data_IF_146389251279
#
_entry.id   IF_146389251279
#
_cell.length_a   1.000
_cell.length_b   1.000
_cell.length_c   1.000
_cell.angle_alpha   90.00
_cell.angle_beta   90.00
_cell.angle_gamma   90.00
#
_symmetry.space_group_name_H-M   'P 1'
#
loop_
_entity.id
_entity.type
_entity.pdbx_description
1 polymer ?
#
# COMPACT_ATOMS: atom_id res chain seq x y z
N UNK A 1 23.18 -3.38 25.98
CA UNK A 1 23.96 -3.37 25.04
C UNK A 1 23.23 -3.75 23.76
N UNK A 2 23.21 -3.14 22.92
CA UNK A 2 22.08 -3.77 21.87
C UNK A 2 22.89 -5.33 21.15
N UNK A 3 24.23 -4.90 21.14
CA UNK A 3 25.22 -5.90 20.65
C UNK A 3 25.11 -7.55 20.90
N UNK A 4 24.37 -7.93 21.82
CA UNK A 4 24.28 -9.39 22.72
C UNK A 4 23.21 -9.61 21.82
N UNK A 5 22.03 -8.96 21.37
CA UNK A 5 20.95 -9.58 20.55
C UNK A 5 20.87 -10.14 19.12
N UNK A 6 20.29 -11.05 18.36
CA UNK A 6 19.88 -10.64 16.99
C UNK A 6 19.67 -9.76 16.27
N UNK A 7 19.82 -9.29 15.46
CA UNK A 7 19.32 -8.40 14.64
C UNK A 7 17.63 -7.98 15.21
N UNK A 8 17.44 -9.42 14.33
CA UNK A 8 16.06 -9.78 14.39
C UNK A 8 15.21 -9.54 15.30
N UNK A 9 15.83 -9.73 16.91
CA UNK A 9 15.27 -9.64 18.13
C UNK A 9 14.94 -8.23 18.80
N UNK A 10 15.69 -7.09 17.98
CA UNK A 10 15.83 -6.11 18.39
C UNK A 10 14.88 -5.02 16.45
N UNK A 11 14.70 -5.93 15.76
CA UNK A 11 13.92 -5.47 15.02
C UNK A 11 13.08 -6.00 14.16
N UNK A 12 12.31 -6.77 14.82
CA UNK A 12 10.81 -7.46 14.50
C UNK A 12 9.64 -7.10 13.40
N UNK A 13 10.01 -5.95 13.00
CA UNK A 13 8.89 -4.87 12.44
C UNK A 13 8.87 -5.85 10.89
N UNK A 14 7.99 -5.86 10.71
CA UNK A 14 7.13 -6.47 9.38
C UNK A 14 7.84 -5.37 8.40
N UNK A 15 7.87 -4.24 8.67
CA UNK A 15 8.16 -2.76 7.63
C UNK A 15 9.64 -3.13 7.26
N UNK A 16 10.47 -3.91 8.46
CA UNK A 16 12.28 -4.13 8.07
C UNK A 16 12.25 -5.16 7.15
N UNK A 17 11.59 -6.71 7.14
CA UNK A 17 11.59 -7.54 6.18
C UNK A 17 10.92 -6.89 5.02
N UNK A 18 10.05 -6.66 4.76
CA UNK A 18 9.46 -5.90 3.17
C UNK A 18 10.51 -5.08 2.71
N UNK A 19 11.39 -4.07 3.29
CA UNK A 19 12.54 -3.27 3.28
C UNK A 19 13.62 -4.32 2.52
N UNK A 20 14.13 -5.69 3.69
CA UNK A 20 14.89 -6.15 3.06
C UNK A 20 14.22 -7.34 1.53
N UNK A 21 13.40 -7.76 1.64
CA UNK A 21 12.61 -8.29 0.43
C UNK A 21 12.49 -7.64 -0.83
N UNK A 22 12.32 -6.00 -0.59
CA UNK A 22 12.70 -5.00 -1.25
C UNK A 22 13.74 -4.97 -2.24
N UNK A 23 14.82 -4.39 -1.35
CA UNK A 23 16.15 -5.12 -1.67
C UNK A 23 16.01 -6.01 -2.65
N UNK A 24 15.67 -7.46 -1.67
CA UNK A 24 16.56 -8.43 -2.65
C UNK A 24 16.03 -8.57 -4.31
N UNK A 25 14.36 -8.25 -4.13
CA UNK A 25 13.85 -8.34 -5.36
C UNK A 25 14.44 -7.34 -6.52
N UNK A 26 14.81 -6.10 -6.12
CA UNK A 26 15.55 -5.59 -7.07
C UNK A 26 17.69 -5.45 -7.39
N UNK A 27 17.93 -6.44 -5.99
CA UNK A 27 19.79 -6.75 -6.56
C UNK A 27 19.88 -7.96 -6.60
N UNK A 28 18.81 -8.78 -6.58
CA UNK A 28 19.05 -10.20 -7.54
C UNK A 28 17.85 -10.49 -8.14
N UNK A 29 18.01 -11.15 -9.54
CA UNK A 29 17.55 -11.43 -10.38
C UNK A 29 17.12 -13.09 -10.12
N UNK A 30 17.98 -13.94 -9.18
CA UNK A 30 17.37 -14.77 -9.06
C UNK A 30 16.16 -15.11 -7.95
N UNK A 31 16.38 -14.23 -7.39
CA UNK A 31 15.20 -13.86 -5.93
C UNK A 31 13.67 -13.33 -6.83
N UNK A 32 14.06 -12.14 -7.81
CA UNK A 32 13.16 -11.71 -8.33
C UNK A 32 12.27 -12.98 -9.08
N UNK A 33 13.30 -13.70 -9.86
CA UNK A 33 12.32 -14.53 -11.01
C UNK A 33 11.74 -15.55 -9.93
N UNK A 34 12.41 -16.22 -8.89
CA UNK A 34 11.36 -17.01 -8.12
C UNK A 34 10.43 -16.42 -7.37
N UNK A 35 10.36 -15.25 -6.60
CA UNK A 35 9.13 -15.00 -6.05
C UNK A 35 8.44 -14.51 -7.18
N UNK A 36 8.46 -13.89 -8.57
CA UNK A 36 7.39 -13.63 -9.67
C UNK A 36 6.64 -15.52 -10.11
N UNK A 37 7.72 -15.98 -10.29
CA UNK A 37 6.95 -17.74 -10.76
C UNK A 37 6.19 -18.06 -9.81
N UNK A 38 6.54 -18.19 -8.05
CA UNK A 38 5.62 -18.57 -7.12
C UNK A 38 4.69 -17.96 -6.93
N UNK A 39 4.39 -16.35 -7.31
CA UNK A 39 3.04 -15.91 -7.42
C UNK A 39 2.03 -15.89 -8.38
N UNK A 40 3.19 -16.15 -9.61
CA UNK A 40 2.07 -16.74 -10.96
C UNK A 40 1.70 -18.12 -10.62
N UNK A 41 1.86 -18.71 -10.55
CA UNK A 41 1.94 -20.56 -10.26
C UNK A 41 0.82 -20.41 -9.42
N UNK A 42 0.71 -19.78 -8.29
CA UNK A 42 -0.50 -20.18 -6.95
C UNK A 42 -1.31 -19.31 -7.38
N UNK A 43 -1.01 -17.79 -7.97
CA UNK A 43 -2.54 -16.85 -8.22
C UNK A 43 -3.08 -16.52 -9.70
N UNK A 44 -2.29 -17.69 -10.85
CA UNK A 44 -1.97 -17.57 -12.05
C UNK A 44 -2.21 -16.00 -13.09
N UNK A 45 -0.94 -15.41 -12.59
CA UNK A 45 -0.88 -14.29 -13.00
C UNK A 45 -0.02 -14.09 -14.52
N UNK A 46 0.06 -13.43 -15.07
CA UNK A 46 0.78 -13.20 -15.98
C UNK A 46 2.27 -12.01 -15.57
N UNK A 47 2.81 -12.79 -15.12
CA UNK A 47 4.50 -12.28 -14.24
C UNK A 47 5.51 -13.02 -14.88
N UNK A 48 5.67 -12.50 -16.32
CA UNK A 48 6.90 -12.97 -16.86
C UNK A 48 7.88 -12.69 -16.21
N UNK A 49 9.52 -13.33 -15.78
CA UNK A 49 11.05 -12.61 -15.57
C UNK A 49 11.71 -10.98 -16.81
N UNK A 50 10.64 -11.48 -17.64
CA UNK A 50 12.06 -10.45 -18.72
C UNK A 50 11.23 -8.71 -18.69
N UNK A 51 9.87 -8.77 -17.82
CA UNK A 51 9.11 -7.46 -17.41
C UNK A 51 10.02 -6.98 -16.99
N UNK A 52 10.02 -5.32 -16.89
CA UNK A 52 9.85 -4.48 -15.76
C UNK A 52 9.51 -5.13 -14.49
N UNK A 53 10.14 -5.04 -13.36
CA UNK A 53 9.38 -5.20 -12.27
C UNK A 53 9.95 -3.72 -11.07
N UNK A 54 8.95 -2.90 -10.86
CA UNK A 54 8.36 -2.38 -10.19
C UNK A 54 8.33 -2.37 -8.34
N UNK A 55 9.16 -1.85 -7.61
CA UNK A 55 9.09 -2.38 -6.51
C UNK A 55 8.93 -0.94 -5.73
N UNK A 56 7.70 -0.90 -4.67
CA UNK A 56 7.40 0.19 -3.95
C UNK A 56 7.37 -0.42 -2.65
N UNK A 57 7.94 0.09 -1.43
CA UNK A 57 7.80 0.02 0.10
C UNK A 57 7.07 0.98 0.46
N UNK A 58 6.23 0.56 1.75
CA UNK A 58 5.33 1.93 2.29
C UNK A 58 4.28 2.66 0.96
N UNK A 59 4.09 2.85 0.08
CA UNK A 59 3.65 3.77 -1.34
C UNK A 59 2.63 3.97 -0.36
N UNK A 60 2.15 5.27 -0.22
CA UNK A 60 1.12 6.00 -0.31
C UNK A 60 0.31 6.51 -1.38
N UNK A 61 0.39 6.04 -2.51
CA UNK A 61 -0.28 6.00 -3.76
C UNK A 61 -1.63 6.79 -3.82
N UNK A 62 -2.36 7.32 -3.39
CA UNK A 62 -3.25 8.25 -3.22
C UNK A 62 -3.50 9.48 -2.79
N UNK A 63 -1.96 9.47 -1.13
CA UNK A 63 -1.71 11.12 -1.14
C UNK A 63 -0.72 11.32 -2.05
N UNK A 64 0.20 10.46 -2.61
CA UNK A 64 1.41 11.23 -2.98
C UNK A 64 0.57 11.39 -4.86
N UNK A 65 -0.48 10.87 -5.41
CA UNK A 65 -1.05 11.04 -6.71
C UNK A 65 -1.63 12.73 -5.83
N UNK A 66 -2.36 12.40 -5.03
CA UNK A 66 -3.01 14.19 -4.83
C UNK A 66 -2.32 15.33 -4.72
N UNK A 67 -0.83 14.79 -4.12
CA UNK A 67 0.29 15.59 -3.98
C UNK A 67 0.29 16.44 -5.31
N UNK A 68 0.62 15.29 -6.49
CA UNK A 68 1.13 15.76 -7.50
C UNK A 68 0.29 16.79 -8.57
N UNK A 69 -1.07 16.65 -8.02
CA UNK A 69 -1.69 17.21 -8.21
C UNK A 69 -1.76 18.68 -8.60
N UNK A 70 -0.76 19.01 -7.69
CA UNK A 70 -0.23 20.72 -7.51
C UNK A 70 -0.12 20.93 -6.17
N UNK A 71 1.02 21.67 -6.26
CA UNK A 71 1.46 22.66 -5.10
C UNK A 71 0.60 22.87 -4.04
N UNK A 72 0.55 22.86 -2.94
CA UNK A 72 -0.77 23.05 -1.85
C UNK A 72 -0.20 24.24 -1.12
N UNK A 73 1.03 24.44 -1.15
CA UNK A 73 1.55 26.26 -0.88
C UNK A 73 1.67 26.91 -1.77
N UNK A 74 1.24 27.03 -3.33
CA UNK A 74 1.05 27.86 -4.18
C UNK A 74 -0.03 27.31 -5.16
N UNK A 75 -1.07 27.12 -4.59
CA UNK A 75 -2.60 26.79 -4.98
C UNK A 75 -3.46 27.87 -5.86
N UNK A 76 -3.16 26.91 -7.38
CA UNK A 76 -3.54 27.47 -8.50
C UNK A 76 -5.01 27.35 -8.48
N UNK A 77 -5.82 27.66 -9.79
CA UNK A 77 -6.74 27.25 -9.78
C UNK A 77 -6.86 26.05 -11.02
N UNK A 78 -5.96 25.96 -11.54
CA UNK A 78 -5.68 24.20 -12.05
C UNK A 78 -5.60 23.33 -11.24
N UNK A 79 -4.95 23.50 -9.74
CA UNK A 79 -4.80 22.71 -8.64
C UNK A 79 -6.10 22.81 -8.21
N UNK A 80 -6.83 23.62 -7.79
CA UNK A 80 -8.22 23.30 -7.31
C UNK A 80 -9.00 22.80 -8.15
N UNK A 81 -8.81 23.25 -9.58
CA UNK A 81 -9.93 21.66 -11.07
C UNK A 81 -9.76 20.60 -10.65
N UNK A 82 -8.28 20.46 -10.70
CA UNK A 82 -7.64 18.77 -10.73
C UNK A 82 -8.14 17.74 -9.40
N UNK A 83 -7.95 18.70 -8.42
CA UNK A 83 -8.10 18.43 -6.94
C UNK A 83 -9.99 18.17 -6.46
N UNK A 84 -10.74 19.06 -7.30
CA UNK A 84 -11.98 18.78 -7.03
C UNK A 84 -12.34 17.96 -7.77
N UNK A 85 -11.68 17.36 -9.40
CA UNK A 85 -12.11 16.58 -10.09
C UNK A 85 -12.09 14.75 -8.87
N UNK A 86 -10.86 14.56 -8.33
CA UNK A 86 -10.45 13.57 -7.06
C UNK A 86 -12.30 13.74 -6.18
N UNK A 87 -12.00 14.87 -5.78
CA UNK A 87 -13.55 14.46 -4.89
C UNK A 87 -14.22 14.26 -5.71
N UNK A 88 -15.07 14.60 -6.63
CA UNK A 88 -16.14 14.16 -7.51
C UNK A 88 -16.23 12.93 -7.81
N UNK A 89 -14.87 12.49 -8.29
CA UNK A 89 -14.69 10.79 -8.35
C UNK A 89 -15.23 9.71 -7.17
N UNK A 90 -14.32 10.34 -6.23
CA UNK A 90 -14.36 9.61 -4.72
C UNK A 90 -15.79 9.71 -4.42
N UNK A 91 -16.18 11.11 -4.00
CA UNK A 91 -17.91 11.47 -3.62
C UNK A 91 -18.99 10.42 -4.73
N UNK A 92 -18.72 10.23 -6.37
CA UNK A 92 -19.31 9.05 -6.59
C UNK A 92 -19.25 7.63 -6.51
N UNK A 93 -18.21 7.43 -6.16
CA UNK A 93 -18.22 5.97 -6.16
C UNK A 93 -18.64 5.97 -4.58
N UNK A 94 -18.78 6.57 -3.61
CA UNK A 94 -19.45 6.41 -2.56
C UNK A 94 -20.86 6.74 -2.01
N UNK A 95 -21.56 7.13 -3.30
CA UNK A 95 -22.67 7.38 -3.63
C UNK A 95 -23.40 8.85 -3.24
N UNK A 96 -22.61 9.96 -3.06
CA UNK A 96 -23.10 10.77 -2.93
C UNK A 96 -22.81 12.16 -4.26
N UNK A 97 -23.31 13.15 -3.88
CA UNK A 97 -23.62 14.39 -4.82
C UNK A 97 -22.16 14.95 -4.62
N UNK A 98 -21.81 15.52 -5.91
CA UNK A 98 -20.66 16.48 -5.70
C UNK A 98 -20.63 17.86 -5.35
N UNK A 99 -22.45 18.15 -5.17
CA UNK A 99 -22.73 19.54 -4.31
C UNK A 99 -22.44 19.48 -2.46
N UNK A 100 -22.17 18.39 -2.52
CA UNK A 100 -21.89 18.14 -0.46
C UNK A 100 -20.28 19.21 -0.04
N UNK A 101 -19.37 19.14 -1.52
CA UNK A 101 -18.23 19.80 -1.39
C UNK A 101 -18.22 21.21 -0.74
N UNK A 102 -19.35 21.50 -1.67
CA UNK A 102 -19.56 23.13 -1.12
C UNK A 102 -20.60 23.19 0.01
N UNK A 103 -21.32 22.32 0.43
CA UNK A 103 -22.34 22.72 1.42
C UNK A 103 -21.50 21.97 2.61
N UNK A 104 -20.05 21.97 3.14
CA UNK A 104 -19.65 20.98 4.25
C UNK A 104 -18.29 21.54 4.19
N UNK A 105 -17.52 22.46 4.89
CA UNK A 105 -16.70 22.81 5.81
C UNK A 105 -15.24 21.99 5.63
N UNK A 106 -16.38 20.53 6.00
CA UNK A 106 -14.76 19.29 6.41
C UNK A 106 -13.98 19.92 4.92
N UNK A 107 -14.60 19.77 3.80
CA UNK A 107 -13.26 19.48 2.35
C UNK A 107 -12.89 20.88 2.60
N UNK A 108 -12.96 21.47 3.43
CA UNK A 108 -11.99 23.04 2.88
C UNK A 108 -11.26 23.39 3.69
N UNK A 109 -9.69 24.06 3.84
CA UNK A 109 -8.40 24.09 4.27
C UNK A 109 -9.10 25.32 5.69
N UNK A 110 -9.74 26.26 5.06
CA UNK A 110 -10.65 27.09 5.79
C UNK A 110 -11.91 27.65 5.33
N UNK A 111 -12.83 28.23 6.15
CA UNK A 111 -13.94 29.00 5.98
C UNK A 111 -14.20 29.98 4.71
N UNK A 112 -13.09 30.50 4.23
CA UNK A 112 -12.60 31.41 2.73
C UNK A 112 -12.99 30.38 1.27
N UNK A 113 -13.10 29.32 1.85
CA UNK A 113 -13.17 27.78 0.69
C UNK A 113 -12.41 28.03 -0.75
N UNK A 114 -10.92 28.74 -0.09
CA UNK A 114 -10.04 29.01 -1.60
C UNK A 114 -8.97 27.70 -1.54
N UNK A 115 -9.12 26.48 -0.77
CA UNK A 115 -8.19 25.27 -0.67
C UNK A 115 -9.44 23.81 -0.19
N UNK A 116 -8.88 23.00 -1.01
CA UNK A 116 -9.47 21.68 -0.47
C UNK A 116 -8.44 20.61 0.12
N UNK A 117 -8.63 20.17 1.31
CA UNK A 117 -8.01 19.47 2.08
C UNK A 117 -8.09 17.84 1.23
N UNK A 118 -6.86 17.41 1.52
CA UNK A 118 -6.39 15.94 1.20
C UNK A 118 -7.42 15.21 2.15
N UNK A 119 -8.23 14.03 1.02
CA UNK A 119 -8.81 13.20 2.08
C UNK A 119 -8.62 12.36 3.23
N UNK A 120 -7.26 12.25 3.11
CA UNK A 120 -6.97 11.63 4.58
C UNK A 120 -6.55 12.52 5.74
N UNK A 121 -6.89 13.75 5.38
CA UNK A 121 -6.73 15.10 6.70
C UNK A 121 -8.32 15.34 7.10
N UNK A 122 -9.09 14.67 6.66
CA UNK A 122 -10.54 15.36 6.87
C UNK A 122 -10.67 14.73 8.35
N UNK A 123 -11.64 15.26 9.36
CA UNK A 123 -12.21 14.89 10.37
C UNK A 123 -13.04 14.27 10.21
N UNK A 124 -12.69 12.98 11.09
CA UNK A 124 -14.08 11.94 11.46
C UNK A 124 -14.96 12.22 11.94
N UNK A 125 -14.82 12.63 13.05
CA UNK A 125 -16.17 13.78 13.83
C UNK A 125 -16.67 14.70 12.70
N UNK A 126 -16.10 15.38 12.05
CA UNK A 126 -16.99 16.04 10.84
C UNK A 126 -17.60 15.49 9.60
N UNK A 127 -16.97 14.36 9.52
CA UNK A 127 -17.63 13.16 8.46
C UNK A 127 -18.86 13.02 9.16
N UNK A 128 -18.97 12.25 10.49
CA UNK A 128 -20.22 11.64 11.09
C UNK A 128 -21.02 13.40 11.27
N UNK A 129 -20.84 14.59 11.61
CA UNK A 129 -21.53 15.60 12.37
C UNK A 129 -21.95 15.76 10.43
N UNK A 130 -21.58 15.60 9.56
CA UNK A 130 -22.07 16.04 8.49
C UNK A 130 -22.81 14.46 7.51
N UNK A 131 -23.01 13.32 8.26
CA UNK A 131 -23.92 12.89 8.03
C UNK A 131 -22.90 11.45 6.62
N UNK A 132 -22.25 11.83 6.54
CA UNK A 132 -21.01 11.64 5.76
C UNK A 132 -20.32 9.92 5.63
N UNK A 133 -20.01 9.08 6.82
CA UNK A 133 -19.64 8.23 7.27
C UNK A 133 -18.97 7.29 6.89
N UNK A 134 -19.46 6.78 4.83
CA UNK A 134 -18.60 5.97 4.30
C UNK A 134 -16.96 6.61 4.08
N UNK A 135 -16.93 7.88 3.89
CA UNK A 135 -15.65 8.82 3.73
C UNK A 135 -15.20 8.77 4.45
N UNK A 136 -15.22 7.89 6.14
CA UNK A 136 -14.15 7.96 6.75
C UNK A 136 -12.69 6.44 6.14
N UNK A 137 -14.04 5.30 5.86
CA UNK A 137 -12.97 4.97 4.57
C UNK A 137 -12.27 5.21 3.67
N UNK A 138 -12.72 6.30 2.99
CA UNK A 138 -11.74 7.11 2.06
C UNK A 138 -10.62 7.97 2.73
N UNK A 139 -10.68 8.65 3.97
CA UNK A 139 -9.94 9.11 5.02
C UNK A 139 -8.77 7.57 4.62
N UNK A 140 -8.98 6.63 5.26
CA UNK A 140 -8.34 5.88 5.66
C UNK A 140 -7.52 5.41 4.33
N UNK A 141 -7.81 5.24 3.41
CA UNK A 141 -7.75 4.70 2.29
C UNK A 141 -6.49 5.59 1.63
N UNK A 142 -6.54 6.90 1.74
CA UNK A 142 -5.92 8.03 1.45
C UNK A 142 -4.67 7.98 2.68
N UNK A 143 -4.79 7.32 3.89
CA UNK A 143 -3.30 7.39 4.89
C UNK A 143 -2.93 6.17 4.86
N UNK A 144 -3.46 5.35 3.82
CA UNK A 144 -3.47 3.94 3.95
C UNK A 144 -2.18 3.31 2.91
N UNK A 145 -1.04 2.54 3.50
CA UNK A 145 -0.04 2.39 2.57
C UNK A 145 0.05 0.66 2.97
N UNK A 146 -0.06 -0.03 1.61
CA UNK A 146 0.44 -1.52 1.96
C UNK A 146 2.22 -1.56 2.37
N UNK A 147 2.34 -2.89 2.88
CA UNK A 147 4.22 -2.79 3.13
C UNK A 147 4.94 -2.93 2.37
N UNK A 148 4.29 -3.31 0.90
CA UNK A 148 4.94 -3.25 -0.18
C UNK A 148 4.14 -3.39 -1.46
N UNK A 149 4.18 -2.74 -2.64
CA UNK A 149 3.64 -2.88 -3.89
C UNK A 149 4.16 -3.07 -4.82
N UNK A 150 4.44 -4.61 -5.66
CA UNK A 150 4.73 -4.82 -6.99
C UNK A 150 4.12 -4.20 -8.26
N UNK A 151 4.99 -3.91 -9.23
CA UNK A 151 4.04 -3.22 -10.60
C UNK A 151 4.79 -4.21 -11.92
N UNK A 152 4.12 -4.74 -12.35
CA UNK A 152 4.91 -5.70 -13.72
C UNK A 152 3.85 -5.09 -14.72
N UNK A 153 3.96 -4.51 -15.78
CA UNK A 153 2.72 -3.94 -16.85
C UNK A 153 1.01 -3.53 -16.27
N UNK A 154 0.25 -4.30 -16.48
CA UNK A 154 -0.74 -3.90 -16.44
C UNK A 154 -1.52 -5.12 -14.65
N UNK A 155 -0.62 -5.35 -14.18
CA UNK A 155 -0.41 -6.54 -12.95
C UNK A 155 0.65 -5.57 -11.75
N UNK A 156 -0.29 -5.77 -10.68
CA UNK A 156 -0.11 -4.35 -9.64
C UNK A 156 -0.57 -5.59 -8.65
N UNK A 157 0.36 -6.09 -7.55
CA UNK A 157 0.74 -6.86 -6.45
C UNK A 157 0.22 -5.94 -5.04
N UNK A 158 -0.10 -5.84 -4.39
CA UNK A 158 -0.28 -5.17 -3.09
C UNK A 158 -0.34 -6.06 -1.58
N UNK A 159 1.11 -6.02 -1.39
CA UNK A 159 1.57 -7.05 -0.19
C UNK A 159 1.26 -6.43 1.17
N UNK A 160 0.75 -7.44 1.92
CA UNK A 160 0.66 -7.29 2.95
C UNK A 160 1.63 -7.87 4.11
N UNK A 161 2.51 -7.88 4.97
CA UNK A 161 3.51 -8.20 5.83
C UNK A 161 3.09 -8.53 7.01
N UNK A 162 3.11 -9.99 7.62
CA UNK A 162 2.09 -10.34 8.69
C UNK A 162 4.04 -11.63 9.12
N UNK A 163 4.68 -11.21 10.06
CA UNK A 163 5.83 -11.72 10.66
C UNK A 163 5.26 -12.21 11.85
N UNK A 164 4.95 -11.67 13.08
CA UNK A 164 4.00 -11.74 14.31
C UNK A 164 2.93 -11.94 14.60
N UNK A 165 2.38 -10.70 13.86
CA UNK A 165 0.84 -10.16 14.58
C UNK A 165 -0.05 -11.08 13.20
N UNK A 166 -1.42 -11.12 14.16
CA UNK A 166 -2.09 -11.71 13.47
C UNK A 166 -3.42 -10.41 12.35
N UNK A 167 -3.64 -10.94 11.61
CA UNK A 167 -4.64 -9.25 10.71
C UNK A 167 -5.43 -8.34 11.80
N UNK A 168 -5.19 -7.57 12.26
CA UNK A 168 -5.20 -6.63 12.65
C UNK A 168 -7.23 -5.95 12.34
N UNK A 169 -7.93 -6.50 13.19
CA UNK A 169 -9.40 -5.44 13.39
C UNK A 169 -9.49 -4.58 14.31
N UNK A 170 -9.41 -2.79 14.64
CA UNK A 170 -9.47 -2.04 15.22
C UNK A 170 -10.93 -1.79 15.62
N UNK A 171 -11.07 -1.63 16.70
CA UNK A 171 -12.56 -1.11 17.59
C UNK A 171 -13.39 -0.43 17.19
N UNK A 172 -12.83 0.21 16.14
CA UNK A 172 -13.49 1.38 15.34
C UNK A 172 -14.33 0.69 14.02
N UNK A 173 -13.75 -0.43 13.38
CA UNK A 173 -14.35 -1.00 12.13
C UNK A 173 -13.39 -0.57 11.24
N UNK A 174 -12.22 -0.03 11.18
CA UNK A 174 -10.86 -0.22 10.43
C UNK A 174 -10.78 -1.89 9.92
N UNK A 175 -11.18 -2.28 9.03
CA UNK A 175 -10.59 -3.48 8.16
C UNK A 175 -9.66 -3.27 7.15
N UNK A 176 -8.76 -3.62 7.55
CA UNK A 176 -6.99 -3.15 6.98
C UNK A 176 -7.23 -3.51 5.35
N UNK A 177 -7.86 -4.96 4.98
CA UNK A 177 -7.91 -5.33 4.27
C UNK A 177 -9.15 -5.03 3.02
N UNK A 178 -10.43 -4.28 3.42
CA UNK A 178 -11.36 -3.57 3.31
C UNK A 178 -10.83 -2.21 2.17
N UNK A 179 -9.64 -1.79 3.30
CA UNK A 179 -9.09 -0.37 2.86
C UNK A 179 -8.27 -0.30 1.61
N UNK A 180 -7.68 -1.81 1.84
CA UNK A 180 -6.28 -1.94 0.80
C UNK A 180 -7.70 -2.19 -0.70
N UNK A 181 -8.45 -3.07 -0.83
CA UNK A 181 -9.49 -2.97 -1.73
C UNK A 181 -10.33 -1.43 -2.34
N UNK A 182 -9.95 -0.65 -1.43
CA UNK A 182 -10.50 0.50 -1.80
C UNK A 182 -9.89 1.24 -2.10
N UNK A 183 -8.12 1.50 -1.79
CA UNK A 183 -7.48 1.62 -2.57
C UNK A 183 -7.08 1.17 -3.93
N UNK A 184 -6.72 0.22 -3.80
CA UNK A 184 -7.47 -0.82 -5.48
C UNK A 184 -7.93 -0.10 -6.18
N UNK A 185 -9.45 -0.05 -5.93
CA UNK A 185 -10.45 0.31 -6.64
C UNK A 185 -10.00 2.55 -7.30
N UNK A 186 -10.09 2.76 -6.32
CA UNK A 186 -9.61 4.64 -6.42
C UNK A 186 -8.46 4.52 -7.03
N UNK A 187 -7.18 3.78 -7.02
CA UNK A 187 -6.04 4.16 -7.95
C UNK A 187 -6.49 3.53 -9.29
N UNK A 188 -7.30 2.35 -9.49
CA UNK A 188 -7.77 2.55 -11.07
C UNK A 188 -8.47 3.77 -11.76
N UNK A 189 -9.05 4.47 -10.77
CA UNK A 189 -10.39 5.60 -11.33
C UNK A 189 -9.16 6.86 -11.08
N UNK A 190 -8.61 7.02 -10.35
CA UNK A 190 -8.32 8.40 -10.39
C UNK A 190 -6.73 8.30 -11.10
N UNK A 191 -6.17 7.00 -10.67
CA UNK A 191 -4.64 7.52 -11.38
C UNK A 191 -4.02 6.46 -12.58
N UNK A 192 -4.05 8.04 -14.24
CA UNK A 192 -4.65 7.32 -15.28
C UNK A 192 -3.43 5.59 -15.56
N UNK A 193 -2.13 5.36 -14.95
CA UNK A 193 -1.37 4.46 -15.19
C UNK A 193 -2.21 3.42 -15.07
N UNK A 194 -3.04 3.27 -13.90
CA UNK A 194 -3.44 2.07 -13.31
C UNK A 194 -4.83 1.78 -13.98
N UNK A 195 -5.58 2.61 -14.69
CA UNK A 195 -7.25 2.53 -14.99
C UNK A 195 -7.25 1.26 -15.58
N UNK A 196 -6.07 0.41 -16.37
CA UNK A 196 -6.30 -0.95 -16.71
C UNK A 196 -5.88 -1.69 -15.87
N UNK A 197 -5.23 -1.62 -14.92
CA UNK A 197 -4.68 -2.27 -13.63
C UNK A 197 -5.28 -3.47 -13.15
N UNK A 198 -4.89 -5.03 -13.06
CA UNK A 198 -5.10 -5.69 -12.20
C UNK A 198 -4.68 -6.06 -11.26
N UNK A 199 -4.96 -5.69 -9.94
CA UNK A 199 -4.97 -5.10 -8.68
C UNK A 199 -4.88 -7.10 -7.80
N UNK A 200 -3.92 -7.39 -7.53
CA UNK A 200 -3.97 -8.83 -6.48
C UNK A 200 -3.82 -8.66 -5.17
N UNK A 201 -4.01 -8.56 -4.16
CA UNK A 201 -4.08 -9.05 -2.48
C UNK A 201 -2.89 -10.16 -2.17
N UNK A 202 -2.05 -9.96 -1.58
CA UNK A 202 -1.13 -10.92 -0.84
C UNK A 202 -0.77 -10.50 0.53
N UNK A 203 -1.05 -11.67 1.56
CA UNK A 203 -0.67 -11.70 2.42
C UNK A 203 0.28 -12.37 2.53
N UNK A 204 1.56 -12.10 2.72
CA UNK A 204 3.36 -12.53 3.01
C UNK A 204 2.99 -12.68 4.67
N UNK A 205 2.57 -14.34 5.36
CA UNK A 205 2.61 -14.87 6.87
C UNK A 205 3.31 -15.71 6.73
N UNK A 206 3.65 -16.11 8.10
CA UNK A 206 4.30 -16.91 8.45
C UNK A 206 4.15 -18.31 8.04
N UNK A 207 2.30 -18.64 7.90
CA UNK A 207 1.99 -20.16 7.89
C UNK A 207 2.10 -19.92 6.61
N UNK A 208 2.96 -21.45 6.37
CA UNK A 208 3.02 -22.54 5.11
C UNK A 208 2.11 -22.29 3.71
N UNK A 209 0.74 -22.30 4.73
CA UNK A 209 -0.60 -21.79 3.63
C UNK A 209 -0.49 -20.98 3.02
N UNK A 210 -0.14 -19.78 3.22
CA UNK A 210 -0.36 -18.61 2.54
C UNK A 210 -0.22 -19.09 1.65
N UNK A 211 -0.16 -17.78 0.46
CA UNK A 211 0.04 -17.85 -0.90
C UNK A 211 1.38 -17.31 -1.20
N UNK A 212 1.79 -16.60 -0.45
CA UNK A 212 3.57 -15.87 0.12
C UNK A 212 3.95 -16.21 1.39
N UNK A 213 4.47 -17.43 1.82
CA UNK A 213 5.37 -17.42 3.10
C UNK A 213 6.61 -16.95 3.44
N UNK A 214 6.89 -16.28 4.59
CA UNK A 214 8.37 -16.14 4.79
C UNK A 214 9.22 -17.52 4.65
N UNK A 215 8.37 -18.96 4.93
CA UNK A 215 9.97 -19.86 4.54
C UNK A 215 10.16 -19.84 3.08
N UNK A 216 8.79 -20.05 2.40
CA UNK A 216 9.58 -19.85 0.88
C UNK A 216 9.90 -18.25 0.28
N UNK A 217 9.98 -17.16 1.07
CA UNK A 217 11.23 -16.27 0.59
C UNK A 217 12.69 -16.76 1.00
N UNK A 218 12.83 -16.84 2.28
CA UNK A 218 13.74 -17.72 2.59
C UNK A 218 14.73 -18.85 2.03
N UNK A 219 13.78 -19.85 1.29
CA UNK A 219 14.27 -20.54 0.64
C UNK A 219 14.90 -20.17 -0.77
N UNK A 220 14.07 -19.09 -1.03
CA UNK A 220 14.70 -18.33 -2.64
C UNK A 220 15.50 -17.55 -2.30
N UNK A 221 15.92 -17.02 -0.76
CA UNK A 221 17.10 -15.66 -0.87
C UNK A 221 17.94 -16.52 -0.58
N UNK A 222 18.09 -18.03 0.29
CA UNK A 222 19.37 -18.89 0.65
C UNK A 222 20.18 -19.34 -0.78
N UNK A 223 19.45 -19.34 -1.95
CA UNK A 223 20.01 -19.83 -3.22
C UNK A 223 20.59 -18.76 -3.97
N UNK A 224 20.16 -17.89 -3.43
CA UNK A 224 20.83 -16.30 -4.60
C UNK A 224 22.00 -15.56 -3.93
N UNK A 225 22.61 -14.94 -4.75
CA UNK A 225 23.95 -14.13 -4.68
C UNK A 225 23.04 -12.62 -4.14
N UNK A 226 23.33 -12.33 -3.05
CA UNK A 226 22.98 -11.34 -1.84
C UNK A 226 24.09 -10.63 -1.25
N UNK A 227 23.96 -9.52 -0.85
CA UNK A 227 25.07 -8.97 -0.02
C UNK A 227 24.65 -10.12 1.60
N UNK A 228 25.98 -9.49 2.39
CA UNK A 228 26.11 -10.45 3.12
C UNK A 228 24.60 -10.51 4.45
N UNK A 229 24.88 -8.59 4.75
CA UNK A 229 24.02 -7.94 5.72
C UNK A 229 22.36 -8.93 5.16
N UNK A 230 21.74 -8.48 3.82
CA UNK A 230 20.84 -9.05 3.26
C UNK A 230 20.48 -10.79 3.65
N UNK A 231 21.40 -11.21 3.36
CA UNK A 231 21.47 -13.09 2.96
C UNK A 231 21.12 -13.21 4.74
N UNK A 232 22.26 -12.69 5.88
CA UNK A 232 22.43 -13.09 6.95
C UNK A 232 20.61 -13.18 8.26
N UNK A 233 20.48 -11.48 7.71
CA UNK A 233 19.09 -11.13 7.82
C UNK A 233 18.06 -12.09 8.12
N UNK A 234 17.52 -13.02 6.50
CA UNK A 234 16.90 -13.86 6.36
C UNK A 234 16.81 -15.22 6.89
N UNK A 235 18.40 -15.67 7.20
CA UNK A 235 18.77 -16.76 7.77
C UNK A 235 18.36 -16.84 9.11
N UNK A 236 18.36 -15.61 9.95
CA UNK A 236 17.88 -15.25 11.04
C UNK A 236 16.15 -15.58 11.45
N UNK A 237 15.83 -15.00 10.08
CA UNK A 237 14.21 -15.09 10.13
C UNK A 237 13.81 -16.51 9.99
N UNK A 238 14.53 -17.24 9.21
CA UNK A 238 14.23 -18.62 8.76
C UNK A 238 14.26 -20.03 9.79
N UNK A 239 14.75 -19.02 11.05
CA UNK A 239 15.30 -19.75 12.80
C UNK A 239 13.36 -19.94 13.10
N UNK A 240 12.95 -18.58 12.94
CA UNK A 240 11.60 -18.69 13.64
C UNK A 240 10.25 -19.54 12.77
N UNK A 241 10.58 -20.39 12.03
CA UNK A 241 9.47 -21.01 11.11
C UNK A 241 10.04 -22.03 10.97
N UNK A 242 10.54 -22.94 11.33
CA UNK A 242 11.29 -24.34 11.35
C UNK A 242 10.25 -24.94 12.52
#
# INVERSE_FOLDING_TARGET
MFSQRLYLEVNREERFYCFLLGHALLASPTVRNGILHHLSDKLRLDLPPDRPLQVFVEVAALRDYWCDLGNAVRYSQDTHVKRRGVLAVVLREMGFSEDVIDAHDLFWTSESHKKLWCPGRWSADAIAAARLDPLVQVKWAFNGKPDMMLVSDSQVIMIEAKVESPEGRDANGYAQFETQKLIARLMKRLIPAFGGANFTHVTLAADARAVLSWKTVCSIVEDAQLDFFTTECFRQMARFHR
#
